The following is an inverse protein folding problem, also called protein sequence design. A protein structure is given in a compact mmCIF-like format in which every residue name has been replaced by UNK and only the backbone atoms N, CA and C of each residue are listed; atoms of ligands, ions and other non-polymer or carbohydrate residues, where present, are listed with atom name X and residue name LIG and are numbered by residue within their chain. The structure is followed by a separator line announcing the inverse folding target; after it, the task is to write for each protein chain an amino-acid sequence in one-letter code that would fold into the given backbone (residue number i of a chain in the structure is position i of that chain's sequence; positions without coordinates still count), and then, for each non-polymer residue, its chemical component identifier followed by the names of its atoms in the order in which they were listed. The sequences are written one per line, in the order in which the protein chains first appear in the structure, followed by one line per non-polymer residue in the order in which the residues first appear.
data_IF_920206462249
#
_entry.id   IF_920206462249
#
_cell.length_a   1.000
_cell.length_b   1.000
_cell.length_c   1.000
_cell.angle_alpha   90.00
_cell.angle_beta   90.00
_cell.angle_gamma   90.00
#
_symmetry.space_group_name_H-M   'P 1'
#
loop_
_entity.id
_entity.type
_entity.pdbx_description
1 polymer ?
#
# COMPACT_ATOMS: atom_id res chain seq x y z
N UNK A 1 2.71 23.91 24.36
CA UNK A 1 3.45 22.64 24.73
C UNK A 1 2.36 21.59 25.55
N UNK A 2 1.50 20.73 24.41
CA UNK A 2 0.97 19.71 24.76
C UNK A 2 1.65 18.81 26.09
N UNK A 3 1.37 18.69 27.42
CA UNK A 3 2.57 18.46 28.31
C UNK A 3 1.20 16.71 28.66
N UNK A 4 2.21 15.62 28.27
CA UNK A 4 2.14 14.00 28.47
C UNK A 4 2.16 13.99 29.99
N UNK A 5 1.18 14.57 31.20
CA UNK A 5 1.00 14.04 32.50
C UNK A 5 0.45 12.70 32.73
N UNK A 6 1.14 12.17 33.83
CA UNK A 6 0.76 10.21 34.07
C UNK A 6 -0.60 10.08 33.72
N UNK A 7 -1.33 11.13 34.18
CA UNK A 7 -2.51 11.34 34.05
C UNK A 7 -3.33 10.83 32.56
N UNK A 8 -2.23 11.36 31.76
CA UNK A 8 -3.08 10.67 30.10
C UNK A 8 -2.55 9.41 29.85
N UNK A 9 -2.49 8.38 30.54
CA UNK A 9 -2.64 7.18 30.56
C UNK A 9 -3.54 6.37 30.98
N UNK A 10 -3.45 5.18 30.65
CA UNK A 10 -4.28 4.30 31.58
C UNK A 10 -3.67 4.04 32.75
N UNK A 11 -2.40 3.87 32.76
CA UNK A 11 -1.83 3.79 34.18
C UNK A 11 -1.28 5.14 34.94
N UNK A 12 -1.14 5.11 35.84
CA UNK A 12 -0.43 6.57 36.53
C UNK A 12 0.73 5.89 37.72
N UNK A 13 2.19 6.35 37.86
CA UNK A 13 2.70 6.03 38.64
C UNK A 13 2.18 6.53 40.38
N UNK A 14 2.19 6.21 41.60
CA UNK A 14 1.67 6.65 43.12
C UNK A 14 3.17 6.75 43.44
N UNK A 15 3.91 7.86 43.56
CA UNK A 15 4.60 7.99 44.56
C UNK A 15 4.50 7.98 46.05
N UNK A 16 3.43 7.87 46.21
CA UNK A 16 3.74 8.13 48.05
C UNK A 16 3.50 5.92 48.28
N UNK A 17 2.90 5.21 47.66
CA UNK A 17 2.72 4.18 47.52
C UNK A 17 3.70 3.34 46.58
N UNK A 18 3.86 3.87 45.78
CA UNK A 18 5.28 3.53 44.86
C UNK A 18 4.56 2.14 44.46
N UNK A 19 3.52 2.35 43.69
CA UNK A 19 2.60 1.59 43.10
C UNK A 19 1.93 1.98 42.12
N UNK A 20 1.27 1.13 41.05
CA UNK A 20 0.90 1.57 39.50
C UNK A 20 -0.57 1.35 40.11
N UNK A 21 -1.11 2.78 39.81
CA UNK A 21 -3.08 2.95 39.71
C UNK A 21 -3.21 2.43 38.21
N UNK A 22 -4.26 2.41 38.03
CA UNK A 22 -4.80 2.25 36.63
C UNK A 22 -6.38 0.81 36.81
N UNK A 23 -6.92 0.76 35.37
CA UNK A 23 -7.92 -0.16 35.45
C UNK A 23 -7.08 -1.67 35.94
N UNK A 24 -7.45 -2.34 36.92
CA UNK A 24 -6.94 -3.90 37.25
C UNK A 24 -7.79 -5.17 36.10
N UNK A 25 -7.47 -5.81 35.79
CA UNK A 25 -7.90 -6.89 34.95
C UNK A 25 -9.16 -7.15 35.35
N UNK A 26 -9.82 -7.59 36.84
CA UNK A 26 -10.60 -7.68 37.03
C UNK A 26 -11.71 -6.64 37.57
N UNK A 27 -11.26 -5.69 37.08
CA UNK A 27 -12.32 -4.41 37.25
C UNK A 27 -13.15 -3.86 35.82
N UNK A 28 -12.82 -4.79 34.84
CA UNK A 28 -13.60 -4.29 33.52
C UNK A 28 -14.29 -5.64 32.87
N UNK A 29 -15.08 -6.34 33.10
CA UNK A 29 -15.67 -7.74 32.33
C UNK A 29 -15.64 -7.64 30.68
N UNK A 30 -16.01 -6.35 29.99
CA UNK A 30 -15.98 -6.15 28.34
C UNK A 30 -14.37 -6.23 28.13
N UNK A 31 -13.10 -6.60 29.08
CA UNK A 31 -11.73 -6.36 28.43
C UNK A 31 -11.16 -7.41 29.25
N UNK A 32 -11.45 -8.57 28.68
CA UNK A 32 -10.69 -9.77 29.18
C UNK A 32 -9.46 -9.34 27.98
N UNK A 33 -8.53 -8.80 28.69
CA UNK A 33 -7.74 -8.48 27.51
C UNK A 33 -6.35 -8.33 28.14
N UNK A 34 -4.71 -8.51 28.19
CA UNK A 34 -3.28 -8.06 27.85
C UNK A 34 -3.14 -6.71 28.28
N UNK A 35 -1.86 -6.89 29.21
CA UNK A 35 -1.19 -4.99 29.30
C UNK A 35 -1.38 -4.45 28.06
N UNK A 36 -2.28 -3.19 28.31
CA UNK A 36 -2.44 -2.36 27.22
C UNK A 36 -2.54 -1.07 27.46
N UNK A 37 -1.14 -0.29 27.36
CA UNK A 37 -0.77 1.10 27.65
C UNK A 37 -1.34 1.81 25.95
N UNK A 38 -2.83 2.57 26.78
CA UNK A 38 -2.77 3.86 26.20
C UNK A 38 -2.29 4.98 26.47
N UNK A 39 -1.68 5.80 26.03
CA UNK A 39 -1.15 7.13 26.01
C UNK A 39 -2.41 8.32 25.63
N UNK A 40 -3.09 9.12 25.77
CA UNK A 40 -3.75 9.85 25.74
C UNK A 40 -3.11 11.44 25.14
N UNK A 41 -3.51 11.70 24.00
CA UNK A 41 -2.96 12.83 23.32
C UNK A 41 -3.98 14.14 23.95
N UNK A 42 -4.46 14.53 25.01
CA UNK A 42 -5.31 15.80 24.91
C UNK A 42 -4.77 16.89 25.06
N UNK A 43 -5.10 17.97 23.98
CA UNK A 43 -4.73 19.48 24.04
C UNK A 43 -4.74 20.17 25.02
N UNK A 44 -6.35 20.14 25.73
CA UNK A 44 -6.64 20.73 26.14
C UNK A 44 -7.11 20.51 27.96
N UNK A 45 -6.22 19.43 28.29
CA UNK A 45 -5.33 18.52 29.81
C UNK A 45 -6.90 18.45 30.02
N UNK A 46 -7.28 17.89 29.75
CA UNK A 46 -8.65 17.67 30.38
C UNK A 46 -8.43 16.12 31.37
N UNK A 47 -9.16 16.17 32.13
CA UNK A 47 -9.26 14.86 33.17
C UNK A 47 -9.55 13.58 32.83
N UNK A 48 -8.72 12.35 32.91
CA UNK A 48 -9.20 11.34 32.16
C UNK A 48 -9.48 10.32 33.23
N UNK A 49 -9.06 8.73 33.08
CA UNK A 49 -9.92 7.62 33.79
C UNK A 49 -9.51 7.14 34.98
N UNK A 50 -8.20 7.72 34.62
CA UNK A 50 -6.71 7.63 36.23
C UNK A 50 -7.01 8.90 36.97
N UNK A 51 -7.12 10.34 36.45
CA UNK A 51 -7.27 11.45 37.26
C UNK A 51 -8.64 11.85 36.63
N UNK A 52 -9.63 11.08 37.47
CA UNK A 52 -10.90 11.48 37.61
C UNK A 52 -11.28 13.19 37.97
N UNK A 53 -12.58 13.92 37.46
CA UNK A 53 -12.89 15.03 37.95
C UNK A 53 -13.11 14.90 39.20
N UNK A 54 -13.06 15.99 40.02
CA UNK A 54 -13.29 16.44 41.37
C UNK A 54 -14.95 16.40 41.33
N UNK A 55 -15.46 16.95 40.71
CA UNK A 55 -17.06 16.67 41.12
C UNK A 55 -17.99 15.49 40.55
N UNK A 56 -18.67 15.05 41.08
CA UNK A 56 -19.84 14.15 41.14
C UNK A 56 -20.27 13.38 39.64
N UNK A 57 -20.06 14.36 38.80
CA UNK A 57 -20.37 14.14 36.98
C UNK A 57 -19.42 12.92 36.58
N UNK A 58 -19.15 11.46 37.46
CA UNK A 58 -18.74 10.70 37.10
C UNK A 58 -19.40 9.98 35.31
N UNK A 59 -17.98 10.26 34.26
CA UNK A 59 -17.93 9.64 33.19
C UNK A 59 -17.45 11.24 32.11
N UNK A 60 -17.15 12.52 32.65
CA UNK A 60 -16.89 13.65 32.08
C UNK A 60 -15.75 13.63 32.10
N UNK A 61 -14.28 12.36 31.32
CA UNK A 61 -12.91 12.83 30.80
C UNK A 61 -12.86 12.64 29.63
N UNK A 62 -11.80 13.07 29.09
CA UNK A 62 -11.36 12.79 27.94
C UNK A 62 -10.46 11.16 27.38
N UNK A 63 -10.88 10.70 26.29
CA UNK A 63 -9.90 9.18 26.07
C UNK A 63 -9.45 9.34 25.05
N UNK A 64 -8.83 10.62 24.73
CA UNK A 64 -7.91 11.01 23.39
C UNK A 64 -8.70 11.38 22.16
N UNK A 65 -9.87 11.33 22.06
CA UNK A 65 -10.95 11.75 20.85
C UNK A 65 -11.76 12.78 21.40
N UNK A 66 -11.26 13.48 20.15
CA UNK A 66 -12.08 14.71 19.80
C UNK A 66 -13.65 14.53 20.24
N UNK A 67 -14.21 13.79 20.06
CA UNK A 67 -15.50 13.70 20.21
C UNK A 67 -16.09 13.15 21.50
N UNK A 68 -14.98 12.59 22.62
CA UNK A 68 -15.59 12.05 23.91
C UNK A 68 -14.69 13.26 24.92
N UNK A 69 -14.02 14.13 24.26
CA UNK A 69 -13.68 15.22 25.20
C UNK A 69 -14.40 16.38 25.53
N UNK A 70 -14.19 16.48 27.74
CA UNK A 70 -15.17 16.86 28.24
C UNK A 70 -14.75 18.78 27.86
N UNK A 71 -14.07 19.09 27.30
CA UNK A 71 -13.88 20.35 26.88
C UNK A 71 -15.18 21.52 26.72
N UNK A 72 -14.98 22.18 27.16
CA UNK A 72 -16.43 23.10 27.20
C UNK A 72 -16.63 23.62 25.24
N UNK A 73 -14.77 23.88 24.52
CA UNK A 73 -14.87 24.83 23.76
C UNK A 73 -14.56 23.88 22.05
N UNK A 74 -13.62 24.44 21.67
CA UNK A 74 -12.72 23.34 20.66
C UNK A 74 -12.29 22.51 21.29
N UNK A 75 -12.48 20.95 20.40
CA UNK A 75 -12.45 19.49 20.90
C UNK A 75 -11.24 18.90 19.87
N UNK A 76 -10.53 20.17 19.30
CA UNK A 76 -10.05 19.45 17.96
C UNK A 76 -8.14 19.09 18.11
N UNK A 77 -7.59 18.01 17.96
CA UNK A 77 -6.45 17.52 17.75
C UNK A 77 -6.12 16.72 18.89
N UNK A 78 -7.01 15.82 18.95
CA UNK A 78 -6.85 14.58 19.81
C UNK A 78 -5.88 13.16 19.63
N UNK A 79 -5.32 12.55 19.66
CA UNK A 79 -4.59 11.48 19.46
C UNK A 79 -4.06 10.69 19.85
N UNK A 80 -3.84 8.66 19.99
CA UNK A 80 -3.94 7.79 21.02
C UNK A 80 -2.53 6.84 20.43
N UNK A 81 -1.81 6.88 21.35
CA UNK A 81 -0.82 5.98 21.21
C UNK A 81 -1.06 4.53 21.92
N UNK A 82 -0.73 3.61 21.19
CA UNK A 82 -1.65 2.08 22.19
C UNK A 82 -0.42 1.08 21.70
N UNK A 83 0.08 0.53 23.07
CA UNK A 83 1.22 -0.55 23.07
C UNK A 83 0.37 -1.87 23.68
N UNK A 84 -0.33 -3.03 22.88
CA UNK A 84 -0.41 -4.49 23.02
C UNK A 84 -0.09 -5.42 22.97
N UNK A 85 0.23 -6.69 24.52
CA UNK A 85 0.83 -7.70 23.96
C UNK A 85 0.38 -8.46 22.60
N UNK A 86 -0.67 -8.31 22.15
CA UNK A 86 -1.72 -9.15 21.16
C UNK A 86 -1.96 -8.21 19.67
N UNK A 87 -2.13 -6.72 19.82
CA UNK A 87 -2.17 -5.89 18.91
C UNK A 87 -0.95 -4.93 18.26
N UNK A 88 0.12 -5.33 19.37
CA UNK A 88 1.50 -4.59 18.81
C UNK A 88 1.54 -2.62 18.83
N UNK A 89 1.42 -2.30 18.22
CA UNK A 89 1.88 -0.74 18.41
C UNK A 89 1.14 0.06 17.24
N UNK A 90 0.19 0.92 18.27
CA UNK A 90 -1.13 2.03 16.66
C UNK A 90 -0.57 3.18 17.22
N UNK A 91 -0.59 3.85 16.29
CA UNK A 91 -0.82 5.29 16.43
C UNK A 91 -1.51 6.16 15.60
N UNK A 92 -2.94 6.54 16.47
CA UNK A 92 -4.19 7.24 15.71
C UNK A 92 -4.40 8.58 15.84
N UNK A 93 -4.82 9.61 15.39
CA UNK A 93 -5.28 10.58 15.25
C UNK A 93 -6.35 10.67 15.05
N UNK A 94 -7.08 12.01 15.70
CA UNK A 94 -8.94 11.95 15.49
C UNK A 94 -9.20 12.25 13.74
N UNK A 95 -8.31 12.41 13.13
CA UNK A 95 -9.07 12.59 11.37
C UNK A 95 -8.42 11.07 11.07
N UNK A 96 -7.88 9.87 11.79
CA UNK A 96 -8.15 8.85 11.25
C UNK A 96 -7.17 8.32 10.60
N UNK A 97 -5.81 9.22 10.95
CA UNK A 97 -4.08 9.08 10.27
C UNK A 97 -3.71 7.99 11.34
N UNK A 98 -3.46 6.72 10.73
CA UNK A 98 -2.81 5.68 11.52
C UNK A 98 -1.59 4.88 11.26
N UNK A 99 -0.68 4.91 12.07
CA UNK A 99 0.44 4.26 11.86
C UNK A 99 0.32 2.71 12.99
N UNK A 100 0.32 1.66 12.20
CA UNK A 100 0.08 0.57 12.93
C UNK A 100 1.43 -0.48 12.94
N UNK A 101 1.98 -0.92 13.68
CA UNK A 101 3.06 -2.24 13.70
C UNK A 101 2.45 -3.72 14.58
N UNK A 102 1.68 -4.33 13.48
CA UNK A 102 0.85 -6.10 14.44
C UNK A 102 2.19 -6.94 15.30
N UNK A 103 1.77 -7.75 16.01
CA UNK A 103 2.88 -8.67 16.18
C UNK A 103 3.19 -10.26 15.50
N UNK A 104 2.57 -9.66 13.63
CA UNK A 104 2.84 -10.76 12.49
C UNK A 104 3.97 -9.84 11.60
N UNK A 105 4.78 -8.79 12.10
CA UNK A 105 5.67 -7.89 11.58
C UNK A 105 4.65 -7.55 10.60
N UNK A 106 3.60 -6.95 10.25
CA UNK A 106 2.45 -6.25 9.65
C UNK A 106 3.12 -4.65 9.73
N UNK A 107 3.48 -3.47 9.15
CA UNK A 107 3.28 -2.54 9.31
C UNK A 107 2.61 -1.81 8.17
N UNK A 108 1.60 -0.96 8.87
CA UNK A 108 0.38 0.09 8.35
C UNK A 108 0.61 1.06 8.24
N UNK A 109 0.35 2.10 6.99
CA UNK A 109 0.37 3.58 7.53
C UNK A 109 -1.36 3.53 6.45
N UNK A 110 -1.81 4.55 7.31
CA UNK A 110 -3.29 5.19 7.07
C UNK A 110 -3.72 6.24 6.73
N UNK A 111 -2.33 7.52 6.34
CA UNK A 111 -2.69 8.86 6.27
C UNK A 111 -4.11 9.64 5.82
N UNK A 112 -4.90 8.49 4.96
CA UNK A 112 -6.36 9.00 4.93
C UNK A 112 -6.79 7.75 4.90
N UNK A 113 -8.62 7.82 4.47
CA UNK A 113 -9.11 7.22 4.48
C UNK A 113 -8.69 6.77 2.85
N UNK A 114 -8.28 7.11 2.03
CA UNK A 114 -8.63 6.81 0.80
C UNK A 114 -6.44 6.25 0.09
N UNK A 115 -5.36 6.45 1.14
CA UNK A 115 -4.12 6.16 0.60
C UNK A 115 -4.16 5.19 2.09
N UNK A 116 -3.49 3.51 1.78
CA UNK A 116 -2.69 3.12 2.82
C UNK A 116 -1.09 2.32 2.20
N UNK A 117 -0.32 1.99 2.90
CA UNK A 117 0.88 1.79 2.76
C UNK A 117 0.56 0.36 3.42
N UNK A 118 0.25 -0.64 3.15
CA UNK A 118 0.81 -2.21 4.50
C UNK A 118 1.45 -3.22 3.42
N UNK A 119 2.37 -3.36 4.47
CA UNK A 119 4.04 -4.32 4.44
C UNK A 119 3.73 -5.23 5.28
N UNK A 120 4.03 -6.58 4.54
CA UNK A 120 3.63 -8.02 5.48
C UNK A 120 4.74 -8.39 5.15
N UNK A 121 5.08 -9.79 5.77
CA UNK A 121 6.22 -10.84 5.66
C UNK A 121 6.34 -11.33 3.71
N UNK A 122 5.07 -11.43 3.53
CA UNK A 122 4.55 -12.04 2.47
C UNK A 122 3.79 -11.55 0.62
N UNK A 123 3.81 -9.76 1.87
CA UNK A 123 2.95 -9.00 0.52
C UNK A 123 3.35 -7.35 1.01
N UNK A 124 3.22 -6.95 0.04
CA UNK A 124 3.77 -5.22 0.42
C UNK A 124 2.42 -4.32 -1.04
N UNK A 125 1.62 -3.92 -0.32
CA UNK A 125 0.56 -3.08 -0.99
C UNK A 125 0.86 -1.91 -0.72
N UNK A 126 0.74 -0.69 -2.32
CA UNK A 126 0.27 0.31 -1.62
C UNK A 126 -0.94 0.64 -2.65
N UNK A 127 -1.54 1.65 -1.60
CA UNK A 127 -3.29 2.07 -2.20
C UNK A 127 -3.37 3.17 -2.34
N UNK A 128 -3.98 3.63 -3.28
CA UNK A 128 -4.69 4.82 -3.29
C UNK A 128 -5.64 5.41 -3.97
N UNK A 129 -7.37 5.48 -3.36
CA UNK A 129 -8.43 4.83 -3.76
C UNK A 129 -8.25 3.89 -4.58
N UNK A 130 -9.01 3.41 -5.35
CA UNK A 130 -8.85 2.29 -6.66
C UNK A 130 -7.85 2.12 -7.00
N UNK A 131 -6.40 2.93 -7.13
CA UNK A 131 -5.07 2.23 -7.47
C UNK A 131 -4.36 1.75 -6.69
N UNK A 132 -3.74 0.59 -7.03
CA UNK A 132 -2.98 -0.14 -6.40
C UNK A 132 -1.96 -1.08 -7.19
N UNK A 133 -0.58 -0.82 -6.43
CA UNK A 133 0.75 -1.24 -6.54
C UNK A 133 0.61 -2.77 -5.09
N UNK A 134 0.79 -3.86 -6.05
CA UNK A 134 1.16 -5.20 -4.96
C UNK A 134 2.60 -5.93 -5.19
N UNK A 135 3.37 -6.15 -4.58
CA UNK A 135 4.14 -7.68 -4.73
C UNK A 135 4.02 -8.07 -3.56
N UNK A 136 3.69 -9.74 -4.51
CA UNK A 136 3.23 -10.74 -4.19
C UNK A 136 4.17 -11.85 -3.51
N UNK A 137 3.97 -12.49 -2.73
CA UNK A 137 4.83 -13.46 -2.01
C UNK A 137 5.56 -14.18 -3.02
N UNK A 138 4.99 -14.45 -4.61
CA UNK A 138 5.99 -15.29 -5.46
C UNK A 138 6.54 -14.13 -6.37
N UNK A 139 7.10 -13.24 -5.76
CA UNK A 139 7.62 -11.83 -6.13
C UNK A 139 6.50 -11.01 -7.80
N UNK A 140 5.98 -11.75 -7.87
CA UNK A 140 4.76 -10.83 -8.71
C UNK A 140 4.50 -9.26 -8.59
N UNK A 141 5.29 -8.41 -9.33
CA UNK A 141 5.14 -6.94 -8.85
C UNK A 141 3.06 -6.62 -10.08
N UNK A 142 2.16 -6.39 -9.25
CA UNK A 142 0.85 -6.13 -10.23
C UNK A 142 0.32 -4.68 -9.92
N UNK A 143 0.18 -3.93 -10.72
CA UNK A 143 -0.37 -2.89 -11.08
C UNK A 143 -1.49 -2.75 -11.29
N UNK A 144 -2.92 -2.36 -10.22
CA UNK A 144 -3.89 -2.16 -10.89
C UNK A 144 -4.42 0.04 -11.01
N UNK A 145 -4.67 0.12 -11.99
CA UNK A 145 -5.09 1.79 -12.24
C UNK A 145 -6.62 2.24 -13.26
N UNK A 146 -7.83 1.49 -12.18
CA UNK A 146 -9.02 1.88 -12.77
C UNK A 146 -9.64 3.26 -12.40
N UNK A 147 -10.19 4.28 -13.45
CA UNK A 147 -10.55 3.55 -14.53
C UNK A 147 -9.60 3.76 -16.09
N UNK A 148 -8.45 4.31 -15.53
CA UNK A 148 -7.65 4.71 -16.71
C UNK A 148 -7.18 3.48 -17.57
N UNK A 149 -6.68 2.35 -16.66
CA UNK A 149 -6.11 1.22 -17.24
C UNK A 149 -4.50 1.26 -18.28
N UNK A 150 -3.66 2.32 -18.03
CA UNK A 150 -2.78 3.13 -18.21
C UNK A 150 -1.55 3.81 -17.65
N UNK A 151 -0.56 2.62 -17.92
CA UNK A 151 0.87 2.51 -17.15
C UNK A 151 1.77 3.38 -17.92
N UNK A 152 2.14 4.45 -17.66
CA UNK A 152 3.44 5.02 -18.47
C UNK A 152 4.74 5.21 -17.73
N UNK A 153 5.72 5.01 -17.88
CA UNK A 153 6.91 4.66 -18.08
C UNK A 153 7.79 5.51 -18.60
N UNK A 154 8.40 6.67 -17.90
CA UNK A 154 9.01 7.30 -18.56
C UNK A 154 11.23 7.27 -18.60
N UNK A 155 11.16 6.38 -18.51
CA UNK A 155 12.40 5.49 -18.24
C UNK A 155 12.70 4.11 -18.97
N UNK A 156 13.95 3.67 -19.40
CA UNK A 156 13.87 2.11 -19.41
C UNK A 156 13.73 1.10 -18.55
N UNK A 157 12.54 0.27 -19.89
CA UNK A 157 12.26 -0.91 -19.18
C UNK A 157 13.25 -2.02 -19.95
N UNK A 158 14.01 -2.78 -18.87
CA UNK A 158 14.80 -4.36 -19.01
C UNK A 158 14.34 -5.18 -18.44
N UNK A 159 13.86 -6.43 -19.16
CA UNK A 159 13.55 -7.37 -18.72
C UNK A 159 14.22 -8.59 -19.23
N UNK A 160 14.43 -9.40 -18.02
CA UNK A 160 15.93 -10.11 -18.08
C UNK A 160 15.33 -11.83 -18.96
N UNK A 161 14.38 -12.05 -19.23
CA UNK A 161 13.80 -13.31 -19.47
C UNK A 161 12.77 -12.81 -20.90
N UNK A 162 11.14 -13.31 -20.56
CA UNK A 162 10.47 -12.90 -21.49
C UNK A 162 9.80 -11.63 -21.33
N UNK A 163 9.45 -10.91 -22.16
CA UNK A 163 8.00 -9.43 -22.36
C UNK A 163 6.96 -10.28 -23.20
N UNK A 164 5.77 -10.25 -22.20
CA UNK A 164 4.84 -10.77 -23.19
C UNK A 164 3.79 -9.58 -23.04
N UNK A 165 3.37 -9.30 -24.46
CA UNK A 165 1.99 -8.08 -25.11
C UNK A 165 1.36 -8.77 -25.58
N UNK A 166 -0.13 -8.84 -24.84
CA UNK A 166 -1.24 -9.69 -25.45
C UNK A 166 -1.84 -9.01 -26.96
N UNK A 167 -2.32 -7.72 -26.44
CA UNK A 167 -2.52 -6.86 -27.89
C UNK A 167 -1.47 -6.42 -28.63
N UNK A 168 -1.27 -4.89 -28.85
CA UNK A 168 -0.61 -4.73 -29.66
C UNK A 168 0.79 -3.92 -28.76
N UNK A 169 1.89 -3.99 -29.86
CA UNK A 169 3.25 -3.92 -29.42
C UNK A 169 3.65 -2.58 -30.45
N UNK A 170 3.59 -1.45 -30.20
CA UNK A 170 4.11 -0.22 -30.89
C UNK A 170 5.66 -0.01 -30.74
N UNK A 171 6.81 -0.13 -31.34
CA UNK A 171 7.84 0.70 -31.26
C UNK A 171 8.36 1.71 -32.25
N UNK A 172 8.21 3.02 -31.36
CA UNK A 172 8.40 4.69 -32.26
C UNK A 172 9.81 4.32 -32.71
N UNK A 173 10.89 4.02 -32.79
CA UNK A 173 12.31 4.40 -32.96
C UNK A 173 12.47 3.02 -33.92
N UNK A 174 13.90 2.32 -33.01
CA UNK A 174 13.90 0.87 -33.43
C UNK A 174 13.94 -0.45 -32.89
N UNK A 175 13.20 -1.43 -33.18
CA UNK A 175 13.89 -2.74 -32.94
C UNK A 175 14.43 -3.52 -33.50
N UNK A 176 15.13 -4.21 -32.59
CA UNK A 176 16.61 -5.11 -32.86
C UNK A 176 16.05 -6.33 -32.05
N UNK A 177 15.70 -7.09 -33.54
CA UNK A 177 16.00 -8.69 -32.62
C UNK A 177 16.78 -10.02 -32.82
N UNK A 178 17.91 -9.98 -32.28
CA UNK A 178 19.16 -10.74 -32.64
C UNK A 178 18.72 -12.18 -32.52
N UNK A 179 17.01 -12.80 -32.46
CA UNK A 179 17.04 -14.33 -32.49
C UNK A 179 15.48 -14.07 -33.97
N UNK A 180 14.55 -15.10 -33.51
CA UNK A 180 13.84 -15.26 -34.79
C UNK A 180 12.36 -14.49 -34.51
N UNK A 181 11.68 -13.94 -35.68
CA UNK A 181 11.27 -12.92 -35.55
C UNK A 181 9.84 -13.86 -36.56
N UNK A 182 8.81 -14.10 -35.58
CA UNK A 182 7.18 -15.07 -36.46
C UNK A 182 6.56 -14.02 -36.32
N UNK A 183 5.67 -13.98 -37.96
CA UNK A 183 4.68 -13.13 -38.07
C UNK A 183 3.58 -14.48 -38.48
N UNK A 184 2.34 -14.21 -37.79
CA UNK A 184 1.72 -15.01 -38.76
C UNK A 184 0.34 -14.39 -39.53
N UNK A 185 0.51 -13.13 -39.74
CA UNK A 185 -0.32 -12.00 -40.37
C UNK A 185 0.47 -11.21 -41.22
N UNK A 186 -0.11 -10.84 -41.97
CA UNK A 186 0.98 -9.53 -43.26
C UNK A 186 2.06 -8.60 -42.82
N UNK A 187 3.13 -9.07 -43.09
CA UNK A 187 4.00 -8.13 -43.32
C UNK A 187 4.05 -7.05 -43.95
N UNK A 188 3.89 -5.32 -43.71
CA UNK A 188 4.24 -4.50 -44.45
C UNK A 188 5.30 -3.55 -44.00
N UNK A 189 6.31 -3.38 -45.49
CA UNK A 189 7.39 -2.72 -45.08
C UNK A 189 7.23 -1.68 -46.41
N UNK A 190 7.34 -0.08 -45.79
CA UNK A 190 7.02 1.11 -46.62
C UNK A 190 8.35 1.38 -46.79
N UNK A 191 9.53 0.89 -46.09
CA UNK A 191 10.67 1.79 -46.05
C UNK A 191 11.78 0.58 -47.42
N UNK A 192 13.20 0.46 -46.71
CA UNK A 192 13.58 -0.45 -48.10
C UNK A 192 13.52 -1.72 -46.70
N UNK A 193 13.68 -2.95 -46.97
CA UNK A 193 14.02 -4.24 -46.71
C UNK A 193 14.60 -5.02 -47.47
N UNK A 194 16.14 -5.34 -46.63
CA UNK A 194 17.08 -6.13 -47.01
C UNK A 194 16.89 -7.56 -46.60
N UNK A 195 16.99 -8.08 -47.58
CA UNK A 195 16.91 -9.95 -48.23
C UNK A 195 17.81 -10.62 -48.27
N UNK A 196 19.16 -9.61 -49.00
CA UNK A 196 20.35 -10.27 -49.68
C UNK A 196 21.22 -11.15 -49.20
N UNK A 197 20.74 -11.82 -47.50
CA UNK A 197 20.74 -12.98 -47.01
C UNK A 197 19.73 -13.87 -46.33
N UNK A 198 18.60 -13.50 -46.50
CA UNK A 198 17.74 -14.21 -46.25
C UNK A 198 17.68 -15.40 -47.02
N UNK A 199 17.15 -16.82 -46.90
CA UNK A 199 16.93 -17.96 -47.65
C UNK A 199 15.14 -17.98 -47.43
N UNK A 200 14.50 -17.82 -48.75
CA UNK A 200 13.06 -17.95 -48.99
C UNK A 200 12.85 -19.20 -49.42
N UNK A 201 11.44 -20.06 -48.43
CA UNK A 201 11.32 -21.00 -48.69
C UNK A 201 9.49 -20.90 -49.38
N UNK A 202 9.34 -21.34 -50.85
CA UNK A 202 8.09 -20.86 -51.55
C UNK A 202 7.30 -22.55 -51.99
N UNK A 203 6.66 -22.67 -51.89
CA UNK A 203 6.20 -24.02 -52.41
C UNK A 203 6.09 -24.32 -54.00
N UNK A 204 6.69 -25.20 -54.19
CA UNK A 204 6.80 -25.58 -55.64
C UNK A 204 6.08 -25.13 -56.82
N UNK A 205 4.87 -25.26 -56.37
CA UNK A 205 3.88 -24.40 -57.44
C UNK A 205 4.15 -23.44 -57.95
N UNK A 206 4.65 -22.25 -56.90
CA UNK A 206 5.07 -21.48 -56.79
C UNK A 206 6.33 -20.91 -57.51
N UNK A 207 7.36 -22.04 -57.51
CA UNK A 207 8.46 -21.98 -57.82
C UNK A 207 8.52 -21.92 -59.24
N UNK A 208 8.03 -23.08 -59.82
CA UNK A 208 7.28 -23.50 -60.90
C UNK A 208 6.46 -22.06 -61.97
N UNK A 209 5.55 -21.49 -61.30
CA UNK A 209 5.44 -20.26 -62.02
C UNK A 209 6.21 -19.30 -61.78
N UNK A 210 6.98 -18.75 -61.37
CA UNK A 210 7.90 -18.15 -61.51
C UNK A 210 9.00 -18.40 -62.65
N UNK A 211 9.77 -20.22 -62.60
CA UNK A 211 10.69 -20.12 -63.48
C UNK A 211 10.05 -19.90 -64.79
N UNK A 212 8.46 -20.43 -65.33
CA UNK A 212 7.86 -19.97 -66.14
C UNK A 212 7.77 -18.74 -67.28
N UNK A 213 7.88 -17.81 -65.98
CA UNK A 213 7.63 -16.60 -66.25
C UNK A 213 8.65 -15.82 -66.89
N UNK A 214 9.80 -16.06 -65.88
CA UNK A 214 11.20 -15.69 -66.24
C UNK A 214 11.42 -16.23 -67.16
N UNK A 215 11.44 -17.62 -67.97
CA UNK A 215 11.79 -18.28 -68.78
C UNK A 215 10.96 -17.33 -70.16
N UNK A 216 9.45 -16.83 -70.23
CA UNK A 216 9.17 -16.57 -71.37
C UNK A 216 9.27 -14.81 -71.46
N UNK A 217 10.29 -14.23 -70.51
CA UNK A 217 10.60 -12.46 -70.93
C UNK A 217 11.94 -12.86 -70.85
N UNK A 218 12.52 -13.92 -71.42
CA UNK A 218 14.11 -13.76 -72.52
C UNK A 218 13.97 -14.16 -73.47
#
# INVERSE_FOLDING_TARGET
MVRIKGANSDYKFDVNTGQIEGPKPTENPDFEQPLYLKIFICPYDMPSRVEKPLDEQEGNWCEGTDSQCPHKGDKSGHAVVSLHQDEGIRLETNNGNQLVVDQQNGIRLRPDAKTSLDVRPNHIVLQRHKTRIEIAENGNIALSVPPQNQVTINGNVTTNNNLVVDKNLTVGNHLTVNGHVTVNGNVAVTGRLDLSKATVNLPQTLIDQIVLKVKSQA
#
